data_IF_647763850114
#
_entry.id   IF_647763850114
#
_cell.length_a   1.000
_cell.length_b   1.000
_cell.length_c   1.000
_cell.angle_alpha   90.00
_cell.angle_beta   90.00
_cell.angle_gamma   90.00
#
_symmetry.space_group_name_H-M   'P 1'
#
loop_
_entity.id
_entity.type
_entity.pdbx_description
1 polymer ?
#
# COMPACT_ATOMS: atom_id res chain seq x y z
N UNK A 1 1.09 16.95 -7.44
CA UNK A 1 0.75 16.74 -5.99
C UNK A 1 1.44 16.54 -5.02
N UNK A 2 1.87 16.59 -3.39
CA UNK A 2 3.53 16.30 -2.70
C UNK A 2 2.86 15.91 -1.16
N UNK A 3 3.22 15.17 -1.18
CA UNK A 3 2.86 14.32 0.48
C UNK A 3 3.44 15.03 1.37
N UNK A 4 3.63 15.79 2.53
CA UNK A 4 4.58 15.97 3.35
C UNK A 4 4.38 15.54 4.44
N UNK A 5 4.85 15.29 5.09
CA UNK A 5 5.48 15.33 6.80
C UNK A 5 6.14 16.58 7.49
N UNK A 6 5.50 16.82 8.66
CA UNK A 6 6.43 17.59 9.36
C UNK A 6 6.06 17.37 10.90
N UNK A 7 7.10 17.19 11.36
CA UNK A 7 7.29 17.08 13.23
C UNK A 7 6.89 16.15 13.92
N UNK A 8 6.76 15.04 12.11
CA UNK A 8 5.78 13.77 13.06
C UNK A 8 6.45 12.95 14.11
N UNK A 9 5.46 13.06 15.04
CA UNK A 9 5.70 12.09 16.51
C UNK A 9 5.27 11.00 17.02
N UNK A 10 5.53 9.91 17.54
CA UNK A 10 4.91 8.90 17.88
C UNK A 10 5.15 8.19 18.82
N UNK A 11 4.94 8.46 20.44
CA UNK A 11 5.90 8.06 21.30
C UNK A 11 4.68 7.52 22.17
N UNK A 12 4.34 6.05 22.08
CA UNK A 12 3.37 5.16 22.46
C UNK A 12 4.14 4.61 23.79
N UNK A 13 3.94 4.67 25.15
CA UNK A 13 4.26 4.16 26.52
C UNK A 13 5.63 4.53 26.83
N UNK A 14 5.71 5.72 26.30
CA UNK A 14 7.09 6.49 26.49
C UNK A 14 8.35 6.00 25.59
N UNK A 15 8.27 5.36 24.79
CA UNK A 15 9.29 4.52 23.45
C UNK A 15 8.99 5.25 22.29
N UNK A 16 9.96 6.21 21.47
CA UNK A 16 9.88 6.69 20.49
C UNK A 16 9.90 5.46 19.38
N UNK A 17 8.54 5.84 18.88
CA UNK A 17 8.62 5.15 17.26
C UNK A 17 9.11 6.04 15.94
N UNK A 18 8.13 7.09 16.09
CA UNK A 18 8.60 8.75 15.12
C UNK A 18 9.02 9.56 16.32
N UNK A 19 10.42 10.20 15.94
CA UNK A 19 11.12 11.62 16.29
C UNK A 19 11.01 12.52 15.79
N UNK A 20 10.16 13.89 15.68
CA UNK A 20 10.56 14.56 14.79
C UNK A 20 10.83 14.47 13.55
N UNK A 21 10.21 13.42 12.73
CA UNK A 21 10.28 13.18 11.45
C UNK A 21 9.55 13.93 10.09
N UNK A 22 10.27 14.77 9.62
CA UNK A 22 9.87 15.74 8.32
C UNK A 22 10.52 14.82 6.98
N UNK A 23 9.58 14.53 6.28
CA UNK A 23 9.92 13.99 4.85
C UNK A 23 9.05 14.99 3.72
N UNK A 24 9.33 14.81 2.21
CA UNK A 24 8.61 15.33 1.68
C UNK A 24 8.52 14.18 0.53
N UNK A 25 7.46 13.79 -0.27
CA UNK A 25 7.11 12.79 -1.53
C UNK A 25 6.47 13.42 -2.59
N UNK A 26 7.32 13.46 -3.74
CA UNK A 26 6.45 14.27 -5.14
C UNK A 26 5.63 13.09 -5.77
N UNK A 27 4.76 13.55 -6.49
CA UNK A 27 3.78 11.96 -7.03
C UNK A 27 4.93 11.82 -8.32
N UNK A 28 4.31 10.07 -8.96
CA UNK A 28 5.64 9.78 -9.93
C UNK A 28 6.35 9.22 -9.59
N UNK A 29 7.42 9.60 -8.16
CA UNK A 29 8.67 8.93 -8.10
C UNK A 29 8.09 8.00 -6.77
N UNK A 30 9.57 7.06 -6.67
CA UNK A 30 9.73 5.89 -6.43
C UNK A 30 10.86 6.43 -4.94
N UNK A 31 10.12 6.35 -3.58
CA UNK A 31 10.81 6.70 -2.27
C UNK A 31 11.68 5.65 -1.84
N UNK A 32 12.75 5.28 -0.86
CA UNK A 32 13.29 3.78 -0.50
C UNK A 32 13.51 4.63 1.06
N UNK A 33 12.66 4.12 1.48
CA UNK A 33 13.08 4.14 3.55
C UNK A 33 13.83 3.29 3.74
N UNK A 34 14.86 3.18 4.22
CA UNK A 34 16.12 2.25 4.81
C UNK A 34 16.40 2.42 5.96
N UNK A 35 16.80 1.94 6.72
CA UNK A 35 17.01 1.78 8.42
C UNK A 35 16.96 0.48 9.26
N UNK A 36 17.60 0.41 10.08
CA UNK A 36 17.57 -0.74 10.99
C UNK A 36 16.10 -1.13 11.23
N UNK A 37 16.18 -2.07 11.55
CA UNK A 37 14.69 -2.95 11.87
C UNK A 37 14.94 -2.13 13.40
N UNK A 38 13.18 -2.14 13.85
CA UNK A 38 12.70 -1.05 14.78
C UNK A 38 13.13 0.60 14.35
N UNK A 39 13.56 1.00 13.62
CA UNK A 39 13.98 2.47 13.22
C UNK A 39 12.65 2.96 12.74
N UNK A 40 11.49 2.78 13.13
CA UNK A 40 10.15 3.22 12.71
C UNK A 40 9.76 3.39 11.47
N UNK A 41 10.51 2.67 10.48
CA UNK A 41 10.26 2.48 8.84
C UNK A 41 8.37 2.04 9.35
N UNK A 42 7.81 1.16 9.70
CA UNK A 42 6.60 0.64 9.73
C UNK A 42 5.73 1.64 10.22
N UNK A 43 6.22 1.92 11.25
CA UNK A 43 5.52 3.10 12.05
C UNK A 43 4.77 4.67 11.11
N UNK A 44 5.73 5.09 10.41
CA UNK A 44 5.59 5.69 9.58
C UNK A 44 5.08 5.79 8.22
N UNK A 45 4.85 4.55 7.76
CA UNK A 45 3.89 4.01 6.61
C UNK A 45 2.55 3.76 7.06
N UNK A 46 3.16 3.37 8.36
CA UNK A 46 1.31 2.82 9.17
C UNK A 46 0.61 4.00 9.39
N UNK A 47 1.60 5.11 9.93
CA UNK A 47 1.09 6.65 10.17
C UNK A 47 0.45 7.59 8.51
N UNK A 48 1.12 7.30 7.87
CA UNK A 48 0.11 7.83 6.33
C UNK A 48 -1.06 7.28 5.74
N UNK A 49 -0.56 5.69 6.13
CA UNK A 49 -1.92 4.96 5.86
C UNK A 49 -2.74 5.45 6.63
N UNK A 50 -2.48 6.05 7.44
CA UNK A 50 -3.68 6.05 8.61
C UNK A 50 -4.22 5.10 9.89
N UNK A 51 -3.51 4.39 9.41
CA UNK A 51 -3.27 2.73 10.35
C UNK A 51 -2.89 3.03 11.99
N UNK A 52 -2.20 4.05 11.99
CA UNK A 52 -1.64 4.42 13.42
C UNK A 52 -1.69 5.95 13.82
N UNK A 53 -2.11 6.24 14.90
CA UNK A 53 -1.83 7.83 14.78
C UNK A 53 -1.26 8.56 15.12
N UNK A 54 -0.74 9.60 15.40
CA UNK A 54 0.42 10.46 15.75
C UNK A 54 0.11 11.45 16.57
N UNK A 55 0.93 11.31 18.15
CA UNK A 55 0.67 12.60 19.05
C UNK A 55 0.52 13.82 18.27
N UNK A 56 1.94 14.48 17.75
CA UNK A 56 2.51 15.59 17.73
C UNK A 56 2.60 15.29 15.91
N UNK A 57 2.64 16.97 15.06
CA UNK A 57 3.13 17.20 13.62
C UNK A 57 1.70 16.82 12.59
N UNK A 58 2.10 17.06 11.43
CA UNK A 58 1.37 17.19 10.50
C UNK A 58 1.86 16.38 9.56
N UNK A 59 0.40 15.78 8.76
CA UNK A 59 0.54 15.44 7.50
C UNK A 59 -0.67 16.47 6.33
N UNK A 60 0.17 16.32 5.10
CA UNK A 60 -0.38 17.12 4.19
C UNK A 60 0.02 16.63 3.22
N UNK A 61 -1.10 17.00 2.12
CA UNK A 61 -1.54 16.21 0.85
C UNK A 61 -1.52 17.40 0.01
N UNK A 62 -0.63 18.20 -0.71
CA UNK A 62 -0.84 19.76 -1.48
C UNK A 62 -1.35 20.41 0.02
N UNK A 63 -2.81 21.06 -0.50
CA UNK A 63 -2.69 22.50 1.10
C UNK A 63 -3.93 21.19 2.04
N UNK A 64 -4.09 20.49 1.52
CA UNK A 64 -4.99 19.37 2.64
C UNK A 64 -4.45 18.55 3.83
N UNK A 65 -5.11 19.19 5.03
CA UNK A 65 -4.82 17.88 6.19
C UNK A 65 -5.34 16.68 5.87
N UNK A 66 -4.47 15.74 5.88
CA UNK A 66 -3.99 14.51 5.42
C UNK A 66 -4.78 13.58 6.32
N UNK A 67 -4.60 14.33 7.82
CA UNK A 67 -5.06 12.97 8.99
C UNK A 67 -6.67 13.81 9.18
N UNK A 68 -7.52 14.81 8.56
CA UNK A 68 -8.61 15.13 8.41
C UNK A 68 -9.21 14.00 7.50
N UNK A 69 -8.34 13.53 6.72
CA UNK A 69 -9.61 12.31 5.45
C UNK A 69 -9.56 10.89 6.22
N UNK A 70 -10.72 10.88 6.12
CA UNK A 70 -10.97 9.28 6.47
C UNK A 70 -9.82 8.25 5.92
N UNK A 71 -9.27 6.89 6.68
CA UNK A 71 -8.67 6.22 5.88
C UNK A 71 -9.15 5.45 4.18
N UNK A 72 -10.62 5.44 4.39
CA UNK A 72 -11.33 4.86 3.67
C UNK A 72 -10.78 5.60 2.41
N UNK A 73 -11.25 6.98 2.62
CA UNK A 73 -10.68 7.66 0.85
C UNK A 73 -9.61 8.54 1.25
N UNK A 74 -8.39 7.80 1.81
CA UNK A 74 -6.86 8.44 1.70
C UNK A 74 -6.40 8.21 -0.12
N UNK A 75 -6.79 6.84 -0.59
CA UNK A 75 -6.35 6.42 -1.72
C UNK A 75 -4.92 5.88 -1.69
N UNK A 76 -4.58 5.38 -0.61
CA UNK A 76 -3.62 4.76 0.18
C UNK A 76 -3.13 3.60 -0.09
N UNK A 77 -2.31 2.60 -0.73
CA UNK A 77 -2.30 1.03 -0.37
C UNK A 77 -0.75 0.97 0.54
N UNK A 78 -1.62 -0.24 1.30
CA UNK A 78 -0.19 -0.77 1.91
C UNK A 78 -0.06 -1.93 2.05
N UNK A 79 0.98 -2.72 1.43
CA UNK A 79 1.40 -3.68 0.77
C UNK A 79 2.51 -4.30 2.01
N UNK A 80 1.88 -5.04 3.29
CA UNK A 80 2.32 -5.74 4.28
C UNK A 80 3.78 -6.73 3.96
N UNK A 81 4.34 -6.89 4.71
CA UNK A 81 5.51 -7.59 4.72
C UNK A 81 4.70 -8.86 4.91
N UNK A 82 4.19 -8.93 5.60
CA UNK A 82 2.91 -10.22 5.22
C UNK A 82 2.15 -10.23 4.38
N UNK A 83 2.33 -10.75 3.29
CA UNK A 83 1.40 -10.93 2.14
C UNK A 83 -0.27 -11.38 2.31
N UNK A 84 -1.04 -9.53 2.77
CA UNK A 84 -2.26 -10.41 3.07
C UNK A 84 -3.10 -10.86 1.60
N UNK A 85 -3.39 -11.85 0.96
CA UNK A 85 -4.06 -11.87 -0.23
C UNK A 85 -5.48 -12.88 0.26
N UNK A 86 -6.17 -12.99 -0.35
CA UNK A 86 -7.17 -13.38 0.00
C UNK A 86 -7.52 -14.96 -0.36
N UNK A 87 -7.13 -16.30 0.70
CA UNK A 87 -6.46 -17.32 0.52
C UNK A 87 -7.66 -18.33 -0.11
N UNK A 88 -9.22 -18.22 -0.37
CA UNK A 88 -10.35 -18.30 -0.67
C UNK A 88 -10.27 -18.08 -2.07
N UNK A 89 -9.48 -17.12 -3.17
CA UNK A 89 -9.87 -16.83 -4.77
C UNK A 89 -8.09 -17.10 -5.13
N UNK A 90 -8.52 -17.12 -6.53
CA UNK A 90 -7.15 -18.06 -7.24
C UNK A 90 -5.94 -16.46 -7.37
N UNK A 91 -5.24 -16.69 -8.48
CA UNK A 91 -4.66 -15.21 -9.19
C UNK A 91 -6.07 -14.33 -9.02
N UNK A 92 -6.10 -14.39 -10.55
CA UNK A 92 -7.17 -13.80 -11.16
C UNK A 92 -8.18 -13.02 -10.61
N UNK A 93 -8.60 -13.96 -9.92
CA UNK A 93 -10.08 -13.04 -8.18
C UNK A 93 -9.47 -12.46 -7.97
N UNK A 94 -8.08 -12.59 -6.90
CA UNK A 94 -7.51 -11.38 -6.20
C UNK A 94 -7.42 -10.05 -6.44
N UNK A 95 -6.70 -10.32 -7.95
CA UNK A 95 -6.17 -8.87 -8.64
C UNK A 95 -7.93 -8.24 -9.36
N UNK A 96 -8.51 -9.32 -9.50
CA UNK A 96 -9.99 -8.36 -10.23
C UNK A 96 -10.79 -7.88 -9.00
N UNK A 97 -10.57 -8.45 -7.42
CA UNK A 97 -11.48 -8.25 -6.58
C UNK A 97 -11.51 -6.44 -6.61
N UNK A 98 -10.81 -5.43 -6.28
CA UNK A 98 -10.78 -4.41 -6.26
C UNK A 98 -11.56 -3.52 -7.55
N UNK A 99 -11.46 -4.24 -8.65
CA UNK A 99 -11.95 -3.62 -9.37
C UNK A 99 -13.39 -4.06 -10.02
N UNK A 100 -13.89 -4.93 -9.28
CA UNK A 100 -15.34 -5.38 -8.89
C UNK A 100 -16.19 -4.66 -8.04
N UNK A 101 -15.26 -4.26 -7.01
CA UNK A 101 -15.41 -3.26 -5.78
C UNK A 101 -16.21 -1.92 -6.62
N UNK A 102 -15.26 -1.35 -7.70
CA UNK A 102 -15.63 0.06 -8.10
C UNK A 102 -16.59 -0.46 -9.44
N UNK A 103 -17.44 -1.89 -9.40
CA UNK A 103 -18.52 -1.95 -10.39
C UNK A 103 -18.22 -1.85 -11.80
N UNK A 104 -16.66 -2.48 -12.43
CA UNK A 104 -15.99 -2.18 -13.92
C UNK A 104 -17.38 -3.09 -14.36
N UNK A 105 -17.30 -3.23 -16.25
CA UNK A 105 -17.78 -4.38 -16.46
C UNK A 105 -16.64 -5.65 -16.59
N UNK A 106 -16.94 -6.48 -17.20
CA UNK A 106 -16.47 -7.82 -17.08
C UNK A 106 -15.17 -7.96 -17.56
N UNK A 107 -15.87 -6.87 -19.21
CA UNK A 107 -14.56 -6.91 -20.24
C UNK A 107 -13.56 -6.23 -20.20
N UNK A 108 -13.77 -5.03 -19.23
CA UNK A 108 -12.70 -4.14 -18.71
C UNK A 108 -11.77 -4.82 -17.58
N UNK A 109 -12.16 -5.12 -16.49
CA UNK A 109 -12.12 -6.48 -15.48
C UNK A 109 -10.68 -7.23 -16.35
N UNK A 110 -11.28 -7.82 -16.97
CA UNK A 110 -10.49 -9.00 -17.42
C UNK A 110 -9.02 -8.25 -18.25
N UNK A 111 -9.28 -7.21 -19.36
CA UNK A 111 -8.08 -6.34 -19.52
C UNK A 111 -7.41 -5.90 -18.31
N UNK A 112 -7.63 -5.21 -17.77
CA UNK A 112 -6.63 -5.01 -16.57
C UNK A 112 -5.75 -5.65 -16.16
N UNK A 113 -6.34 -6.91 -15.32
CA UNK A 113 -6.32 -8.01 -14.63
C UNK A 113 -5.31 -8.50 -15.51
N UNK A 114 -5.23 -8.75 -16.39
CA UNK A 114 -4.53 -9.22 -17.62
C UNK A 114 -3.14 -8.13 -17.67
N UNK A 115 -3.13 -6.70 -17.73
CA UNK A 115 -2.03 -6.13 -17.73
C UNK A 115 -1.45 -6.31 -16.46
N UNK A 116 -2.22 -6.32 -15.13
CA UNK A 116 -1.29 -6.47 -13.83
C UNK A 116 -0.85 -7.81 -13.90
N UNK A 117 -1.14 -8.56 -14.13
CA UNK A 117 -0.81 -9.49 -13.96
C UNK A 117 0.84 -9.59 -15.03
N UNK A 118 0.52 -9.55 -16.08
CA UNK A 118 2.04 -9.39 -17.04
C UNK A 118 3.08 -8.22 -16.33
N UNK A 119 2.57 -7.03 -16.05
CA UNK A 119 3.91 -6.43 -15.31
C UNK A 119 4.42 -7.21 -13.87
N UNK A 120 3.39 -8.10 -13.12
CA UNK A 120 4.35 -8.32 -12.22
C UNK A 120 5.26 -10.31 -12.72
N UNK A 121 5.02 -10.16 -14.26
CA UNK A 121 5.44 -11.83 -14.45
C UNK A 121 4.80 -12.83 -13.60
N UNK A 122 3.48 -12.69 -13.86
CA UNK A 122 2.51 -13.96 -13.08
C UNK A 122 1.84 -14.69 -14.08
N UNK A 123 2.12 -14.30 -15.61
CA UNK A 123 1.47 -15.23 -16.39
C UNK A 123 1.16 -16.67 -16.47
N UNK A 124 0.20 -16.59 -17.41
CA UNK A 124 -0.14 -18.55 -16.69
C UNK A 124 -0.52 -19.01 -15.25
N UNK A 125 -0.56 -18.35 -14.22
CA UNK A 125 -0.83 -18.40 -12.65
C UNK A 125 -1.72 -18.08 -12.50
N UNK A 126 -2.99 -17.30 -13.63
CA UNK A 126 -4.24 -17.04 -13.37
C UNK A 126 -5.20 -17.84 -12.14
N UNK A 127 -5.49 -18.86 -13.00
CA UNK A 127 -6.30 -20.05 -11.82
C UNK A 127 -5.45 -20.83 -10.81
N UNK A 128 -4.11 -20.67 -10.15
CA UNK A 128 -3.58 -21.17 -9.17
C UNK A 128 -4.30 -20.55 -7.91
N UNK A 129 -4.63 -21.27 -6.94
CA UNK A 129 -4.84 -20.85 -5.75
C UNK A 129 -3.51 -19.87 -4.91
N UNK A 130 -3.57 -19.02 -4.13
CA UNK A 130 -2.70 -18.62 -2.92
C UNK A 130 -1.60 -19.53 -2.38
N UNK A 131 -2.39 -20.32 -2.34
CA UNK A 131 -1.48 -21.69 -1.29
C UNK A 131 -0.65 -22.32 -2.06
N UNK A 132 -0.85 -22.18 -3.18
CA UNK A 132 0.55 -23.26 -4.48
C UNK A 132 1.43 -22.04 -5.03
N UNK A 133 1.55 -21.05 -4.45
CA UNK A 133 2.56 -19.80 -4.86
C UNK A 133 3.50 -19.72 -4.04
N UNK A 134 4.91 -19.77 -4.57
CA UNK A 134 6.02 -18.95 -3.63
C UNK A 134 5.56 -17.74 -2.88
N UNK A 135 6.25 -17.28 -1.99
CA UNK A 135 6.07 -15.98 -0.99
C UNK A 135 6.33 -15.25 -2.05
N UNK A 136 7.10 -14.90 -2.76
CA UNK A 136 7.48 -13.96 -3.70
C UNK A 136 6.67 -13.80 -4.91
N UNK A 137 5.85 -14.56 -5.04
CA UNK A 137 4.93 -14.52 -6.14
C UNK A 137 3.68 -14.34 -5.52
N UNK A 138 3.41 -14.63 -4.21
CA UNK A 138 1.95 -14.18 -3.16
C UNK A 138 2.41 -12.64 -2.76
N UNK A 139 3.62 -12.09 -2.98
CA UNK A 139 3.94 -10.23 -2.78
C UNK A 139 3.91 -10.24 -4.41
N UNK A 140 3.75 -10.49 -5.43
CA UNK A 140 3.63 -10.18 -6.18
C UNK A 140 1.69 -9.52 -6.87
N UNK A 141 1.16 -10.84 -6.20
CA UNK A 141 -0.17 -10.89 -6.51
C UNK A 141 -0.73 -9.47 -5.46
N UNK A 142 -0.19 -9.35 -4.30
CA UNK A 142 -0.78 -8.31 -3.65
C UNK A 142 -0.51 -7.02 -3.81
N UNK A 143 0.66 -6.95 -4.55
CA UNK A 143 1.07 -5.71 -5.09
C UNK A 143 0.52 -5.70 -6.52
N UNK A 144 -0.13 -6.06 -7.32
CA UNK A 144 -1.22 -5.89 -8.40
C UNK A 144 -2.14 -5.91 -8.32
N UNK A 145 -2.95 -6.01 -7.23
CA UNK A 145 -3.82 -6.00 -6.89
C UNK A 145 -4.34 -4.59 -6.25
N UNK A 146 -2.70 -4.29 -5.35
CA UNK A 146 -2.55 -3.13 -4.61
C UNK A 146 -3.19 -1.86 -5.74
N UNK A 147 -2.17 -2.07 -7.14
CA UNK A 147 -1.59 -1.36 -8.27
C UNK A 147 -3.42 -1.03 -9.07
N UNK A 148 -4.32 -1.99 -8.82
CA UNK A 148 -5.56 -1.81 -9.33
C UNK A 148 -6.46 -0.74 -8.78
N UNK A 149 -6.09 -0.24 -7.76
CA UNK A 149 -6.71 0.64 -6.98
C UNK A 149 -6.66 1.74 -7.30
N UNK A 150 -6.09 1.82 -8.50
CA UNK A 150 -5.78 3.58 -9.11
C UNK A 150 -5.19 4.34 -8.06
N UNK A 151 -4.36 3.68 -7.06
CA UNK A 151 -3.62 4.87 -5.90
C UNK A 151 -3.20 5.77 -5.88
N UNK A 152 -3.11 6.80 -5.63
CA UNK A 152 -2.08 8.21 -5.56
C UNK A 152 -1.14 8.16 -4.81
N UNK A 153 -0.79 6.83 -3.82
CA UNK A 153 0.17 6.35 -3.00
C UNK A 153 0.31 5.14 -2.81
N UNK A 154 1.03 4.16 -3.36
CA UNK A 154 1.23 2.93 -2.50
C UNK A 154 2.61 2.77 -1.44
N UNK A 155 2.60 2.01 -0.47
CA UNK A 155 3.41 2.19 0.43
C UNK A 155 3.90 0.41 0.28
N UNK A 156 5.11 -0.05 -0.20
CA UNK A 156 5.22 -1.51 0.01
C UNK A 156 6.32 -1.26 1.06
N UNK A 157 6.23 -2.52 2.33
CA UNK A 157 7.51 -2.88 3.33
C UNK A 157 7.68 -4.11 2.60
N UNK A 158 9.20 -3.89 2.37
CA UNK A 158 9.81 -4.62 2.37
C UNK A 158 10.93 -5.45 3.30
N UNK A 159 11.69 -6.07 3.57
CA UNK A 159 12.59 -7.03 4.62
C UNK A 159 13.90 -5.89 4.47
#
# INVERSE_FOLDING_TARGET
MKLVTKNLTFKPEDEYYLNDVSLEFEAGRLYTILGRTLSGKTSFLKTIAGLQPVDEGEITLGEKDFRSIPVWERNVAMVYQQFINYPHLNVYENIAFPLKQRKMSAADIKQEVAVAISQVGLEGFEARKIQELSGGQQQRVALARSLERKLKYCSLMSL
#
